data_IF_565040350421
#
_entry.id   IF_565040350421
#
_cell.length_a   1.000
_cell.length_b   1.000
_cell.length_c   1.000
_cell.angle_alpha   90.00
_cell.angle_beta   90.00
_cell.angle_gamma   90.00
#
_symmetry.space_group_name_H-M   'P 1'
#
loop_
_entity.id
_entity.type
_entity.pdbx_description
1 polymer ?
#
# COMPACT_ATOMS: atom_id res chain seq x y z
N UNK A 1 9.14 3.10 -9.49
CA UNK A 1 9.40 4.10 -8.47
C UNK A 1 8.83 4.23 -7.18
N UNK A 2 7.38 4.61 -6.71
CA UNK A 2 7.13 4.37 -5.36
C UNK A 2 7.07 2.64 -5.00
N UNK A 3 6.76 1.62 -5.60
CA UNK A 3 6.48 0.38 -5.43
C UNK A 3 8.26 -0.01 -5.17
N UNK A 4 9.46 0.47 -5.97
CA UNK A 4 10.91 0.38 -6.11
C UNK A 4 11.49 0.42 -4.90
N UNK A 5 10.39 2.08 -3.98
CA UNK A 5 11.49 2.83 -3.00
C UNK A 5 10.71 1.53 -1.80
N UNK A 6 9.73 1.19 -1.76
CA UNK A 6 8.77 0.59 -1.20
C UNK A 6 9.62 -1.38 -0.89
N UNK A 7 9.90 -1.74 -2.19
CA UNK A 7 10.50 -2.99 -2.08
C UNK A 7 12.86 -2.77 -1.17
N UNK A 8 12.87 -1.45 -1.50
CA UNK A 8 13.88 -1.04 -0.99
C UNK A 8 14.28 -0.50 0.63
N UNK A 9 13.02 -0.84 1.52
CA UNK A 9 12.87 -0.73 2.86
C UNK A 9 11.96 0.57 2.97
N UNK A 10 11.75 1.67 2.08
CA UNK A 10 11.23 2.49 2.74
C UNK A 10 9.43 2.53 3.42
N UNK A 11 9.27 3.42 4.11
CA UNK A 11 8.09 3.61 5.27
C UNK A 11 6.90 4.19 4.12
N UNK A 12 5.65 4.21 4.40
CA UNK A 12 4.78 4.71 3.97
C UNK A 12 3.44 5.24 4.82
N UNK A 13 3.17 6.26 5.09
CA UNK A 13 2.13 6.71 5.69
C UNK A 13 0.99 7.11 5.19
N UNK A 14 0.01 7.04 5.33
CA UNK A 14 -1.34 7.92 5.50
C UNK A 14 -2.27 8.34 6.49
N UNK A 15 -2.65 9.67 6.19
CA UNK A 15 -3.41 10.21 7.23
C UNK A 15 -4.18 10.88 6.33
N UNK A 16 -5.68 11.23 7.29
CA UNK A 16 -6.89 11.69 6.46
C UNK A 16 -8.08 11.48 6.16
N UNK A 17 -8.79 11.28 5.43
CA UNK A 17 -9.93 10.57 5.19
C UNK A 17 -10.01 9.08 5.75
N UNK A 18 -10.49 8.44 6.08
CA UNK A 18 -10.47 6.97 6.71
C UNK A 18 -11.38 6.30 5.49
N UNK A 19 -12.53 7.25 5.49
CA UNK A 19 -14.17 6.77 4.82
C UNK A 19 -13.93 6.49 2.93
N UNK A 20 -13.07 7.61 2.47
CA UNK A 20 -13.15 7.63 1.10
C UNK A 20 -11.12 7.41 0.66
N UNK A 21 -10.82 8.27 1.10
CA UNK A 21 -9.18 8.80 0.44
C UNK A 21 -8.76 7.33 0.78
N UNK A 22 -8.24 6.75 2.26
CA UNK A 22 -7.26 5.67 2.64
C UNK A 22 -7.60 4.59 1.94
N UNK A 23 -9.13 4.26 1.16
CA UNK A 23 -9.40 2.84 0.61
C UNK A 23 -8.94 3.15 -0.56
N UNK A 24 -8.96 4.49 -1.19
CA UNK A 24 -8.72 4.66 -2.66
C UNK A 24 -7.30 4.60 -2.70
N UNK A 25 -6.76 5.03 -1.85
CA UNK A 25 -4.99 4.81 -1.87
C UNK A 25 -4.57 3.29 -1.46
N UNK A 26 -5.29 1.99 -0.88
CA UNK A 26 -4.66 1.18 -0.66
C UNK A 26 -5.10 0.34 -2.00
N UNK A 27 -6.37 0.80 -2.29
CA UNK A 27 -6.71 0.11 -4.00
C UNK A 27 -5.48 0.77 -5.31
N UNK A 28 -5.44 1.77 -5.01
CA UNK A 28 -4.49 2.54 -6.22
C UNK A 28 -2.59 1.51 -5.70
N UNK A 29 -2.35 1.41 -4.63
CA UNK A 29 -1.03 0.55 -4.49
C UNK A 29 -1.23 -0.26 -4.76
N UNK A 30 -1.87 -1.37 -4.31
CA UNK A 30 -2.15 -2.80 -4.91
C UNK A 30 -2.33 -3.04 -6.57
N UNK A 31 -3.26 -1.87 -7.21
CA UNK A 31 -2.95 -1.79 -8.61
C UNK A 31 -1.36 -1.29 -9.56
N UNK A 32 -0.98 -0.62 -9.06
CA UNK A 32 0.43 0.06 -9.01
C UNK A 32 1.44 -1.30 -8.73
N UNK A 33 1.68 -1.82 -7.47
CA UNK A 33 2.29 -3.12 -7.77
C UNK A 33 1.93 -4.39 -8.61
N UNK A 34 0.54 -4.43 -9.15
CA UNK A 34 -0.09 -5.36 -10.03
C UNK A 34 0.61 -5.26 -11.32
N UNK A 35 0.89 -3.58 -11.50
CA UNK A 35 1.31 -3.45 -12.93
C UNK A 35 2.82 -3.59 -13.14
N UNK A 36 3.32 -3.43 -11.56
CA UNK A 36 5.19 -2.90 -11.89
C UNK A 36 5.93 -4.40 -12.04
N UNK A 37 4.38 -5.24 -11.19
CA UNK A 37 5.67 -6.71 -11.11
C UNK A 37 4.26 -7.96 -11.53
N UNK A 38 3.97 -7.41 -12.71
CA UNK A 38 2.72 -8.19 -13.79
C UNK A 38 2.10 -9.72 -12.57
N UNK A 39 1.79 -9.29 -11.66
CA UNK A 39 1.03 -10.35 -10.24
C UNK A 39 -0.04 -10.02 -10.31
N UNK A 40 -0.48 -10.97 -9.83
CA UNK A 40 -2.54 -11.16 -9.32
C UNK A 40 -2.68 -10.52 -8.02
N UNK A 41 -3.85 -9.80 -8.23
CA UNK A 41 -4.10 -9.20 -6.75
C UNK A 41 -3.91 -9.83 -5.31
N UNK A 42 -4.14 -10.54 -5.36
CA UNK A 42 -4.11 -11.40 -3.91
C UNK A 42 -2.34 -11.26 -3.79
N UNK A 43 -1.66 -11.39 -4.63
CA UNK A 43 -0.35 -11.29 -4.50
C UNK A 43 0.16 -9.59 -4.16
N UNK A 44 -0.96 -8.54 -5.03
CA UNK A 44 -0.65 -7.53 -4.67
C UNK A 44 -1.16 -7.19 -3.11
N UNK A 45 -2.28 -7.69 -2.63
CA UNK A 45 -2.68 -7.40 -1.47
C UNK A 45 -1.65 -8.27 -0.27
N UNK A 46 -1.54 -9.44 -0.27
CA UNK A 46 -0.89 -10.15 0.59
C UNK A 46 0.67 -8.94 0.65
N UNK A 47 1.41 -8.45 -0.13
CA UNK A 47 2.33 -7.49 -0.39
C UNK A 47 2.36 -6.54 0.48
N UNK A 48 1.13 -5.72 0.50
CA UNK A 48 1.07 -4.46 1.12
C UNK A 48 0.54 -5.06 2.57
N UNK A 49 -0.28 -6.15 3.24
CA UNK A 49 -0.08 -6.62 3.73
C UNK A 49 1.10 -6.77 5.42
N UNK A 50 1.81 -7.39 4.34
CA UNK A 50 3.32 -7.61 5.13
C UNK A 50 4.45 -6.35 4.99
N UNK A 51 3.81 -5.19 4.41
CA UNK A 51 4.45 -3.84 4.64
C UNK A 51 3.60 -3.52 5.88
N UNK A 52 2.10 -3.56 6.30
CA UNK A 52 1.51 -3.10 7.29
C UNK A 52 1.87 -4.37 8.68
N UNK A 53 2.60 -5.57 8.50
CA UNK A 53 3.01 -6.36 9.47
C UNK A 53 4.20 -6.20 9.88
N UNK A 54 5.19 -5.66 9.00
CA UNK A 54 6.44 -4.81 9.73
C UNK A 54 6.60 -3.36 9.86
N UNK A 55 5.24 -3.15 10.24
CA UNK A 55 5.21 -1.52 10.50
C UNK A 55 5.87 -0.41 9.22
N UNK A 56 5.94 -0.96 8.25
CA UNK A 56 5.93 0.24 7.06
C UNK A 56 5.04 0.39 6.20
N UNK A 57 3.56 0.03 6.35
CA UNK A 57 2.60 0.84 6.25
C UNK A 57 1.95 0.89 6.93
N UNK A 58 1.55 2.44 7.37
CA UNK A 58 1.04 2.79 8.82
C UNK A 58 -0.30 3.72 8.17
N UNK A 59 -1.50 3.39 8.75
CA UNK A 59 -2.69 4.39 8.43
C UNK A 59 -2.73 4.90 10.13
N UNK A 60 -2.94 6.54 10.08
CA UNK A 60 -3.53 7.20 10.59
C UNK A 60 -4.53 8.38 10.17
N UNK A 61 -6.18 7.40 10.01
CA UNK A 61 -6.92 7.56 9.31
C UNK A 61 -8.76 7.91 10.32
N UNK A 62 -9.27 8.82 9.85
CA UNK A 62 -10.17 9.10 10.56
C UNK A 62 -11.80 9.56 10.05
N UNK A 63 -13.22 9.79 10.38
CA UNK A 63 -14.43 9.08 9.56
C UNK A 63 -14.79 10.77 9.72
#
# INVERSE_FOLDING_TARGET
>A
MLIELLDQGAYLYVCGDGKVMAPDVEATLIDLYQNEKQCSRETAENWLTTLANDNRYVKDVWS
#
